data_IF_182301267326
#
_entry.id   IF_182301267326
#
_cell.length_a   1.000
_cell.length_b   1.000
_cell.length_c   1.000
_cell.angle_alpha   90.00
_cell.angle_beta   90.00
_cell.angle_gamma   90.00
#
_symmetry.space_group_name_H-M   'P 1'
#
loop_
_entity.id
_entity.type
_entity.pdbx_description
1 polymer ?
#
# COMPACT_ATOMS: atom_id res chain seq x y z
N UNK A 1 -4.90 -35.25 20.91
CA UNK A 1 -5.87 -34.37 20.57
C UNK A 1 -4.55 -32.81 20.98
N UNK A 2 -3.96 -32.95 22.08
CA UNK A 2 -3.50 -32.04 22.58
C UNK A 2 -1.87 -31.49 21.63
N UNK A 3 -1.49 -32.32 21.02
CA UNK A 3 -0.54 -32.16 19.61
C UNK A 3 -1.28 -31.46 18.47
N UNK A 4 -2.16 -31.94 18.16
CA UNK A 4 -2.74 -31.23 17.43
C UNK A 4 -3.38 -29.39 17.54
N UNK A 5 -3.74 -29.34 18.81
CA UNK A 5 -4.10 -28.01 19.49
C UNK A 5 -3.38 -26.71 19.23
N UNK A 6 -1.75 -27.59 19.61
CA UNK A 6 -0.55 -26.66 19.87
C UNK A 6 -0.50 -26.43 18.51
N UNK A 7 -0.62 -27.21 17.68
CA UNK A 7 -0.11 -26.64 16.31
C UNK A 7 -0.99 -25.89 15.65
N UNK A 8 -2.17 -26.32 16.03
CA UNK A 8 -3.29 -25.04 15.16
C UNK A 8 -3.16 -23.76 16.17
N UNK A 9 -2.54 -23.82 17.57
CA UNK A 9 -2.32 -22.81 17.62
C UNK A 9 -1.14 -21.85 17.66
N UNK A 10 -0.25 -22.66 17.51
CA UNK A 10 1.08 -22.05 16.78
C UNK A 10 0.77 -21.55 15.44
N UNK A 11 0.00 -22.01 14.85
CA UNK A 11 -0.07 -21.89 13.08
C UNK A 11 -1.03 -20.39 13.38
N UNK A 12 -2.02 -19.98 14.20
CA UNK A 12 -2.44 -18.41 14.82
C UNK A 12 -1.12 -17.68 15.14
N UNK A 13 -0.38 -18.25 15.80
CA UNK A 13 0.40 -17.48 16.08
C UNK A 13 1.64 -16.82 14.84
N UNK A 14 1.82 -17.63 14.14
CA UNK A 14 2.65 -17.15 13.09
C UNK A 14 1.99 -16.73 12.25
N UNK A 15 0.86 -16.87 11.63
CA UNK A 15 0.34 -15.90 10.43
C UNK A 15 -0.59 -14.84 11.35
N UNK A 16 -1.13 -15.02 12.08
CA UNK A 16 -2.14 -13.73 12.64
C UNK A 16 -1.77 -12.74 13.72
N UNK A 17 -0.66 -13.51 14.55
CA UNK A 17 0.45 -12.66 15.43
C UNK A 17 1.98 -11.90 15.50
N UNK A 18 2.29 -12.99 13.99
CA UNK A 18 3.31 -12.54 13.18
C UNK A 18 4.55 -12.70 13.92
N UNK A 19 4.34 -13.57 15.10
CA UNK A 19 5.64 -14.16 16.22
C UNK A 19 6.65 -15.40 15.62
N UNK A 20 7.69 -15.05 15.50
CA UNK A 20 9.00 -15.92 14.97
C UNK A 20 8.62 -17.65 15.74
N UNK A 21 9.46 -18.42 15.24
CA UNK A 21 9.36 -19.99 15.12
C UNK A 21 9.66 -20.32 16.64
N UNK A 22 11.36 -19.14 17.41
CA UNK A 22 11.33 -19.83 18.72
C UNK A 22 10.88 -18.74 19.86
N UNK A 23 10.09 -17.76 19.45
CA UNK A 23 8.81 -17.01 20.16
C UNK A 23 8.06 -18.17 20.81
N UNK A 24 7.40 -18.72 19.32
CA UNK A 24 6.00 -19.83 19.22
C UNK A 24 6.26 -20.98 20.41
N UNK A 25 7.83 -21.48 19.75
CA UNK A 25 8.40 -22.84 20.78
C UNK A 25 8.58 -22.41 21.87
N UNK A 26 9.04 -21.37 22.19
CA UNK A 26 9.19 -21.22 23.77
C UNK A 26 7.38 -20.96 24.67
N UNK A 27 6.83 -20.08 23.91
CA UNK A 27 5.52 -19.98 24.36
C UNK A 27 4.68 -21.24 24.45
N UNK A 28 4.74 -22.19 23.97
CA UNK A 28 3.85 -23.19 23.24
C UNK A 28 4.92 -24.89 24.27
N UNK A 29 6.05 -24.46 24.63
CA UNK A 29 6.62 -24.93 25.37
C UNK A 29 7.45 -26.41 24.94
N UNK A 30 7.25 -26.38 23.23
CA UNK A 30 8.11 -27.07 22.17
C UNK A 30 9.44 -26.85 21.85
N UNK A 31 9.72 -27.80 21.16
CA UNK A 31 11.34 -27.50 20.53
C UNK A 31 11.72 -26.79 19.68
N UNK A 32 12.09 -25.70 19.07
CA UNK A 32 11.90 -24.55 18.20
C UNK A 32 12.10 -25.43 16.52
N UNK A 33 12.60 -27.24 16.75
CA UNK A 33 12.85 -27.58 15.25
C UNK A 33 11.70 -28.13 15.24
N UNK A 34 10.44 -27.99 16.06
CA UNK A 34 9.21 -28.76 15.81
C UNK A 34 8.03 -27.69 14.85
N UNK A 35 8.63 -26.50 15.68
CA UNK A 35 7.73 -25.38 14.97
C UNK A 35 8.17 -25.12 13.49
N UNK A 36 9.86 -25.17 13.58
CA UNK A 36 10.31 -24.89 11.95
C UNK A 36 9.71 -25.85 10.69
N UNK A 37 9.62 -27.09 11.07
CA UNK A 37 9.00 -28.17 10.66
C UNK A 37 7.55 -27.91 10.12
N UNK A 38 6.94 -27.19 11.25
CA UNK A 38 4.90 -27.44 10.99
C UNK A 38 5.55 -26.06 9.88
N UNK A 39 5.69 -25.20 10.21
CA UNK A 39 5.81 -24.00 9.14
C UNK A 39 6.55 -24.72 7.44
N UNK A 40 7.19 -25.50 7.34
CA UNK A 40 7.89 -25.64 6.17
C UNK A 40 7.05 -26.56 5.65
N UNK A 41 7.00 -27.43 6.37
CA UNK A 41 5.52 -28.69 6.03
C UNK A 41 4.42 -28.13 5.39
N UNK A 42 3.67 -26.96 6.31
CA UNK A 42 2.43 -26.54 6.09
C UNK A 42 1.97 -25.81 5.25
N UNK A 43 3.08 -25.13 4.78
CA UNK A 43 2.81 -24.12 3.34
C UNK A 43 3.01 -22.94 3.85
N UNK A 44 3.06 -22.65 5.80
CA UNK A 44 2.41 -21.33 6.29
C UNK A 44 3.39 -19.98 6.16
N UNK A 45 4.49 -20.00 6.13
CA UNK A 45 4.90 -18.77 4.96
C UNK A 45 4.48 -17.91 4.17
N UNK A 46 3.73 -19.21 3.13
CA UNK A 46 3.32 -18.62 1.67
C UNK A 46 1.54 -17.73 2.35
N UNK A 47 0.97 -18.32 3.67
CA UNK A 47 -0.20 -18.26 4.10
C UNK A 47 -0.26 -16.95 4.70
N UNK A 48 1.40 -16.64 5.17
CA UNK A 48 1.71 -15.32 5.91
C UNK A 48 1.92 -14.20 5.28
N UNK A 49 2.40 -15.03 4.17
CA UNK A 49 3.11 -13.30 3.30
C UNK A 49 2.14 -12.86 2.12
N UNK A 50 0.54 -13.86 1.95
CA UNK A 50 -0.58 -14.08 1.46
C UNK A 50 -1.43 -13.16 2.40
N UNK A 51 -1.52 -13.21 3.68
CA UNK A 51 -2.09 -12.15 4.36
C UNK A 51 -1.53 -10.92 4.37
N UNK A 52 0.03 -10.78 4.53
CA UNK A 52 0.50 -9.35 5.12
C UNK A 52 0.11 -8.77 3.11
N UNK A 53 0.47 -9.31 2.18
CA UNK A 53 0.26 -8.78 1.26
C UNK A 53 -0.94 -8.13 0.19
N UNK A 54 -2.02 -8.96 1.49
CA UNK A 54 -3.51 -8.70 1.06
C UNK A 54 -3.76 -7.39 0.48
N UNK A 55 -4.82 -6.95 -0.47
CA UNK A 55 -5.38 -5.94 -0.85
C UNK A 55 -4.68 -4.74 -0.62
N UNK A 56 -5.24 -4.29 0.91
CA UNK A 56 -5.15 -3.42 1.95
C UNK A 56 -3.55 -2.36 1.86
N UNK A 57 -2.85 -3.51 2.37
CA UNK A 57 -1.02 -2.77 2.45
C UNK A 57 -0.66 -2.62 0.88
N UNK A 58 -1.36 -3.24 0.30
CA UNK A 58 -0.49 -2.92 -1.35
C UNK A 58 -1.22 -1.63 -1.86
N UNK A 59 -2.82 -1.42 -1.45
CA UNK A 59 -3.33 -0.17 -1.67
C UNK A 59 -2.75 1.06 -0.77
N UNK A 60 -2.26 0.87 0.05
CA UNK A 60 -1.92 1.71 0.97
C UNK A 60 -0.52 2.36 0.20
N UNK A 61 0.57 1.57 0.06
CA UNK A 61 1.87 1.76 -0.70
C UNK A 61 1.30 2.72 -2.10
N UNK A 62 0.55 1.99 -2.77
CA UNK A 62 0.09 2.73 -4.39
C UNK A 62 -0.45 4.17 -3.59
N UNK A 63 -1.53 4.54 -3.02
CA UNK A 63 -1.64 5.69 -2.19
C UNK A 63 -0.43 6.87 -2.01
N UNK A 64 0.33 6.10 -1.23
CA UNK A 64 1.65 6.65 -0.66
C UNK A 64 2.24 7.37 -1.48
N UNK A 65 2.92 6.51 -2.50
CA UNK A 65 3.76 6.81 -3.50
C UNK A 65 2.86 8.26 -4.35
N UNK A 66 1.59 8.03 -4.56
CA UNK A 66 0.89 9.18 -5.10
C UNK A 66 0.75 10.61 -4.44
N UNK A 67 0.60 10.36 -3.31
CA UNK A 67 0.10 11.11 -1.76
C UNK A 67 2.58 12.03 -2.59
N UNK A 68 3.18 11.43 -2.51
CA UNK A 68 4.66 11.73 -2.05
C UNK A 68 4.79 12.55 -3.82
N UNK A 69 4.53 11.90 -4.46
CA UNK A 69 4.69 12.52 -6.03
C UNK A 69 3.49 14.15 -5.84
N UNK A 70 2.14 13.96 -5.32
CA UNK A 70 1.57 15.11 -5.48
C UNK A 70 2.24 16.27 -4.48
N UNK A 71 2.51 16.28 -3.82
CA UNK A 71 3.36 16.55 -2.57
C UNK A 71 4.42 17.23 -3.00
N UNK A 72 5.31 16.70 -4.21
CA UNK A 72 6.45 17.34 -4.88
C UNK A 72 6.49 18.23 -5.70
N UNK A 73 4.72 17.82 -6.37
CA UNK A 73 4.69 18.70 -7.72
C UNK A 73 3.90 19.89 -7.19
N UNK A 74 3.14 19.84 -5.96
CA UNK A 74 3.26 21.24 -5.07
C UNK A 74 3.98 21.93 -4.45
N UNK A 75 5.25 21.57 -4.35
CA UNK A 75 6.75 22.35 -4.16
C UNK A 75 7.37 22.50 -5.47
N UNK A 76 7.31 22.22 -6.59
CA UNK A 76 7.41 22.22 -7.59
C UNK A 76 6.72 23.39 -8.32
N UNK A 77 5.44 23.90 -8.13
CA UNK A 77 4.59 24.93 -8.93
C UNK A 77 4.90 25.64 -8.08
N UNK A 78 4.81 26.17 -6.37
CA UNK A 78 5.54 27.12 -5.82
C UNK A 78 6.96 27.92 -6.21
N UNK A 79 7.72 26.77 -6.71
CA UNK A 79 9.02 27.68 -7.16
C UNK A 79 8.88 28.24 -8.82
N UNK A 80 7.81 27.84 -9.40
CA UNK A 80 7.72 27.72 -10.78
C UNK A 80 6.98 29.27 -10.77
N UNK A 81 6.00 29.48 -9.66
CA UNK A 81 5.21 30.65 -9.82
C UNK A 81 6.42 32.06 -8.76
N UNK A 82 7.41 31.82 -8.34
CA UNK A 82 8.02 32.63 -7.43
C UNK A 82 9.06 33.11 -8.20
N UNK A 83 9.90 32.29 -9.08
CA UNK A 83 10.91 32.56 -9.23
C UNK A 83 10.92 33.41 -10.78
N UNK A 84 9.89 33.58 -11.65
CA UNK A 84 9.63 34.51 -12.01
C UNK A 84 9.62 35.76 -11.72
N UNK A 85 8.86 35.86 -10.62
CA UNK A 85 9.00 37.56 -9.99
C UNK A 85 10.82 37.83 -9.37
N UNK A 86 10.94 36.97 -8.73
CA UNK A 86 12.55 36.85 -7.88
C UNK A 86 13.69 37.28 -9.41
N UNK A 87 13.23 36.89 -10.63
CA UNK A 87 13.98 37.16 -11.96
C UNK A 87 13.80 38.44 -12.17
N UNK A 88 12.99 39.08 -12.51
CA UNK A 88 12.14 40.25 -12.64
C UNK A 88 12.97 41.57 -11.35
N UNK A 89 12.99 41.10 -10.31
CA UNK A 89 13.56 41.88 -9.21
C UNK A 89 14.92 41.67 -9.14
N UNK A 90 15.75 40.94 -9.86
CA UNK A 90 17.07 41.09 -9.82
C UNK A 90 17.64 41.67 -11.25
N UNK A 91 16.69 41.79 -12.27
CA UNK A 91 16.98 42.45 -13.54
C UNK A 91 16.51 43.51 -13.29
N UNK A 92 16.12 44.21 -12.74
CA UNK A 92 15.58 46.05 -11.85
C UNK A 92 17.04 46.12 -11.35
N UNK A 93 16.98 45.41 -10.42
CA UNK A 93 18.70 45.70 -9.35
C UNK A 93 19.81 45.86 -10.56
N UNK A 94 19.78 44.69 -11.38
CA UNK A 94 21.04 44.88 -12.44
C UNK A 94 21.08 46.08 -12.99
N UNK A 95 20.10 47.08 -13.27
CA UNK A 95 19.81 48.39 -14.13
C UNK A 95 20.51 49.66 -13.22
N UNK A 96 19.87 49.53 -11.90
CA UNK A 96 20.43 50.20 -10.80
C UNK A 96 21.62 50.21 -10.14
N UNK A 97 22.46 49.34 -10.27
CA UNK A 97 23.25 49.23 -9.90
C UNK A 97 24.62 49.55 -10.79
N UNK A 98 25.18 50.52 -10.26
CA UNK A 98 26.37 50.85 -11.25
C UNK A 98 27.90 50.12 -11.14
N UNK A 99 28.47 49.39 -10.38
CA UNK A 99 29.15 48.57 -10.22
C UNK A 99 29.33 46.99 -10.99
N UNK A 100 30.14 47.18 -12.20
CA UNK A 100 30.09 46.04 -13.07
C UNK A 100 30.37 44.65 -12.78
N UNK A 101 31.02 44.43 -11.17
CA UNK A 101 30.96 42.99 -11.00
C UNK A 101 30.09 43.11 -10.65
N UNK A 102 29.19 43.32 -9.56
CA UNK A 102 28.26 43.27 -9.38
C UNK A 102 26.90 43.09 -9.85
N UNK A 103 26.89 43.63 -11.01
CA UNK A 103 25.74 43.14 -12.53
C UNK A 103 26.37 41.75 -12.55
N UNK A 104 27.88 41.53 -13.03
CA UNK A 104 27.93 40.40 -12.93
C UNK A 104 28.35 39.18 -12.69
N UNK A 105 27.71 38.80 -11.15
CA UNK A 105 27.31 38.46 -10.40
C UNK A 105 25.60 38.11 -10.31
N UNK A 106 24.77 39.52 -9.95
CA UNK A 106 23.09 39.50 -10.68
C UNK A 106 22.86 38.21 -11.58
N UNK A 107 23.83 39.03 -12.95
CA UNK A 107 23.62 38.64 -14.41
C UNK A 107 23.63 36.80 -13.87
N UNK A 108 24.34 35.94 -13.47
CA UNK A 108 24.84 34.89 -13.25
C UNK A 108 23.48 34.08 -12.53
N UNK A 109 23.31 34.62 -11.09
CA UNK A 109 22.17 34.48 -10.18
C UNK A 109 20.59 34.22 -11.30
N UNK A 110 20.44 35.52 -11.80
CA UNK A 110 19.33 35.41 -12.68
C UNK A 110 19.15 34.00 -14.75
N UNK A 111 20.69 33.95 -14.70
CA UNK A 111 20.95 32.85 -15.52
C UNK A 111 20.21 31.21 -15.06
N UNK A 112 21.08 31.30 -13.90
CA UNK A 112 20.65 30.23 -12.80
C UNK A 112 19.18 29.80 -12.53
N UNK A 113 18.75 30.94 -12.33
CA UNK A 113 17.26 30.46 -11.88
C UNK A 113 16.65 30.57 -12.97
N UNK A 114 16.56 30.88 -14.04
CA UNK A 114 16.23 30.65 -15.64
C UNK A 114 16.48 29.48 -15.93
N UNK A 115 17.72 28.17 -15.86
CA UNK A 115 18.08 27.14 -15.94
C UNK A 115 16.83 26.36 -15.00
N UNK A 116 17.35 26.79 -13.27
CA UNK A 116 16.25 25.90 -12.53
C UNK A 116 14.73 26.11 -13.68
N UNK A 117 14.36 27.02 -13.00
CA UNK A 117 12.86 27.15 -13.55
C UNK A 117 12.13 26.10 -14.87
N UNK A 118 13.61 25.68 -16.42
CA UNK A 118 13.79 24.86 -17.15
C UNK A 118 13.12 24.41 -16.65
N UNK A 119 14.55 23.47 -15.68
CA UNK A 119 14.36 22.10 -15.33
C UNK A 119 13.40 22.10 -14.45
N UNK A 120 12.98 22.46 -13.57
CA UNK A 120 11.86 22.24 -12.88
C UNK A 120 9.84 22.04 -13.67
N UNK A 121 10.29 23.18 -14.10
CA UNK A 121 9.21 22.81 -15.86
C UNK A 121 9.15 21.00 -16.53
N UNK A 122 10.81 20.37 -16.87
CA UNK A 122 10.69 19.42 -17.04
C UNK A 122 10.33 18.56 -16.32
N UNK A 123 10.86 18.42 -14.90
CA UNK A 123 10.03 17.42 -13.79
C UNK A 123 8.93 17.56 -13.51
N UNK A 124 8.21 18.72 -13.72
CA UNK A 124 6.49 18.55 -13.88
C UNK A 124 5.83 17.63 -14.49
N UNK A 125 6.65 17.10 -15.81
CA UNK A 125 6.06 16.66 -16.74
C UNK A 125 6.28 15.40 -16.59
N UNK A 126 7.48 14.93 -15.76
CA UNK A 126 7.23 13.91 -15.66
C UNK A 126 7.10 13.27 -14.45
N UNK A 127 6.51 14.05 -13.05
CA UNK A 127 5.68 14.00 -12.09
C UNK A 127 4.24 13.53 -12.39
N UNK A 128 4.22 14.89 -13.33
CA UNK A 128 2.49 14.39 -13.97
C UNK A 128 2.41 13.12 -14.52
N UNK A 129 3.10 12.54 -15.43
CA UNK A 129 3.24 11.42 -15.93
C UNK A 129 3.28 10.28 -14.83
N UNK A 130 4.07 10.22 -13.57
CA UNK A 130 3.98 9.82 -12.40
C UNK A 130 2.93 9.21 -12.30
N UNK A 131 2.20 10.28 -11.43
CA UNK A 131 0.88 10.18 -10.66
C UNK A 131 -0.25 9.97 -11.68
N UNK A 132 -0.11 10.51 -12.83
CA UNK A 132 -0.89 9.49 -14.28
C UNK A 132 -1.05 7.54 -14.56
N UNK A 133 0.25 7.54 -13.78
CA UNK A 133 0.30 6.16 -14.02
C UNK A 133 0.27 5.59 -13.02
N UNK A 134 0.41 6.04 -11.71
CA UNK A 134 0.38 5.63 -10.64
C UNK A 134 -1.50 5.36 -9.93
N UNK A 135 -2.15 6.63 -10.63
CA UNK A 135 -3.19 6.48 -10.36
C UNK A 135 -4.34 5.59 -11.54
N UNK A 136 -3.94 4.73 -12.64
CA UNK A 136 -3.88 3.91 -13.61
C UNK A 136 -3.99 2.24 -12.40
N UNK A 137 -2.73 2.27 -12.68
CA UNK A 137 -2.22 1.38 -11.21
C UNK A 137 -3.49 0.91 -9.65
N UNK A 138 -3.92 1.82 -9.49
CA UNK A 138 -4.42 1.87 -8.47
C UNK A 138 -5.74 1.85 -8.82
N UNK A 139 -6.17 2.47 -10.31
CA UNK A 139 -7.69 1.85 -10.37
C UNK A 139 -8.09 0.66 -10.86
N UNK A 140 -6.79 -0.28 -11.23
CA UNK A 140 -6.28 -1.14 -12.22
C UNK A 140 -6.57 -2.40 -10.72
N UNK A 141 -5.96 -1.54 -10.07
CA UNK A 141 -6.00 -2.50 -8.45
C UNK A 141 -7.49 -2.95 -7.56
N UNK A 142 -7.91 -1.90 -7.93
CA UNK A 142 -9.42 -1.84 -7.54
C UNK A 142 -10.37 -2.60 -8.11
N UNK A 143 -9.60 -2.62 -9.45
CA UNK A 143 -11.31 -3.59 -10.25
C UNK A 143 -10.73 -4.73 -10.45
N UNK A 144 -8.95 -5.25 -10.01
CA UNK A 144 -8.78 -6.88 -10.18
C UNK A 144 -9.12 -7.40 -8.48
N UNK A 145 -8.87 -5.96 -7.39
CA UNK A 145 -9.37 -7.21 -6.19
C UNK A 145 -10.71 -6.41 -5.57
N UNK A 146 -11.99 -6.02 -6.22
CA UNK A 146 -12.91 -5.80 -6.42
C UNK A 146 -13.56 -7.57 -5.54
N UNK A 147 -14.45 -7.75 -5.01
CA UNK A 147 -14.45 -8.44 -4.43
C UNK A 147 -16.15 -8.91 -5.33
N UNK A 148 -16.42 -9.30 -6.15
CA UNK A 148 -18.04 -9.37 -6.75
C UNK A 148 -18.60 -10.37 -5.47
N UNK A 149 -20.18 -9.76 -5.88
CA UNK A 149 -20.92 -10.89 -4.81
C UNK A 149 -21.13 -12.21 -5.59
N UNK A 150 -20.54 -12.58 -6.63
CA UNK A 150 -20.76 -14.03 -7.12
C UNK A 150 -19.29 -14.69 -6.87
N UNK A 151 -18.34 -13.96 -6.31
CA UNK A 151 -17.22 -14.41 -5.68
C UNK A 151 -17.47 -14.94 -4.57
N UNK A 152 -17.79 -13.88 -4.08
CA UNK A 152 -18.23 -14.04 -2.56
C UNK A 152 -19.12 -15.02 -1.91
N UNK A 153 -19.97 -15.27 -2.78
CA UNK A 153 -21.34 -16.38 -2.60
C UNK A 153 -20.54 -17.75 -2.63
N UNK A 154 -19.67 -17.79 -3.91
CA UNK A 154 -18.62 -19.10 -3.82
C UNK A 154 -17.95 -19.66 -2.95
N UNK A 155 -17.04 -18.60 -2.85
CA UNK A 155 -16.08 -18.86 -1.06
C UNK A 155 -17.08 -19.22 0.32
N UNK A 156 -18.02 -18.48 0.19
CA UNK A 156 -19.26 -18.52 1.27
C UNK A 156 -19.58 -20.28 1.38
N UNK A 157 -19.74 -20.48 -0.11
CA UNK A 157 -19.98 -21.77 0.13
C UNK A 157 -19.25 -22.90 0.25
N UNK A 158 -17.92 -22.54 -0.01
CA UNK A 158 -16.66 -23.55 -0.06
C UNK A 158 -16.76 -23.61 1.71
N UNK A 159 -16.60 -22.84 2.23
CA UNK A 159 -16.24 -22.75 3.85
C UNK A 159 -17.57 -23.20 4.25
N UNK A 160 -18.95 -23.08 4.00
CA UNK A 160 -19.80 -23.80 4.75
C UNK A 160 -19.96 -25.17 4.53
N UNK A 161 -19.57 -25.60 3.40
CA UNK A 161 -19.63 -27.01 2.55
C UNK A 161 -18.40 -28.00 3.38
N UNK A 162 -17.14 -27.37 3.53
CA UNK A 162 -16.25 -27.55 4.41
C UNK A 162 -16.62 -27.89 5.86
N UNK A 163 -17.20 -26.87 6.56
CA UNK A 163 -17.87 -27.10 7.51
C UNK A 163 -18.84 -28.30 7.68
N UNK A 164 -19.59 -28.19 7.15
CA UNK A 164 -20.59 -29.35 6.70
C UNK A 164 -20.12 -30.83 6.65
N UNK A 165 -18.84 -31.21 5.96
CA UNK A 165 -17.87 -31.79 5.66
C UNK A 165 -17.86 -32.54 7.15
N UNK A 166 -17.16 -31.33 8.02
CA UNK A 166 -16.77 -31.44 9.60
C UNK A 166 -17.48 -32.03 10.47
N UNK A 167 -18.23 -31.21 10.65
CA UNK A 167 -19.61 -31.34 11.92
C UNK A 167 -20.68 -30.68 10.87
N UNK A 168 -21.70 -31.25 10.82
CA UNK A 168 -22.74 -31.38 10.10
C UNK A 168 -23.72 -30.41 11.01
N UNK A 169 -24.27 -31.12 12.53
CA UNK A 169 -24.98 -30.36 13.69
C UNK A 169 -24.38 -28.92 13.66
N UNK A 170 -22.75 -28.46 13.84
CA UNK A 170 -22.46 -27.38 14.01
C UNK A 170 -22.74 -26.47 12.59
N UNK A 171 -23.10 -27.07 11.17
CA UNK A 171 -23.29 -26.46 10.19
C UNK A 171 -24.93 -25.65 10.32
N UNK A 172 -25.62 -26.82 10.67
CA UNK A 172 -27.04 -26.63 10.95
C UNK A 172 -27.68 -25.43 11.71
N UNK A 173 -26.72 -25.17 12.70
CA UNK A 173 -27.18 -24.23 13.35
C UNK A 173 -26.92 -22.92 13.25
N UNK A 174 -25.79 -22.26 11.95
CA UNK A 174 -25.52 -21.38 11.59
C UNK A 174 -26.32 -20.90 10.20
N UNK A 175 -27.24 -22.01 9.99
CA UNK A 175 -27.87 -21.58 8.73
C UNK A 175 -28.73 -20.42 8.70
N UNK A 176 -28.69 -19.82 9.49
CA UNK A 176 -29.82 -17.99 9.87
C UNK A 176 -28.69 -17.47 9.27
N UNK A 177 -27.41 -17.75 9.99
CA UNK A 177 -26.38 -16.87 9.85
C UNK A 177 -25.71 -16.75 8.46
N UNK A 178 -25.71 -18.13 7.67
CA UNK A 178 -25.55 -17.86 6.36
C UNK A 178 -26.16 -17.00 5.63
N UNK A 179 -27.56 -17.25 6.26
CA UNK A 179 -28.53 -16.98 4.81
C UNK A 179 -28.72 -15.20 5.32
N UNK A 180 -28.16 -14.72 6.75
CA UNK A 180 -28.51 -13.36 6.56
C UNK A 180 -27.15 -12.26 6.20
N UNK A 181 -26.23 -13.31 6.56
CA UNK A 181 -24.88 -12.64 5.79
C UNK A 181 -25.02 -12.80 4.41
N UNK A 182 -25.48 -13.57 3.81
CA UNK A 182 -25.61 -13.30 2.34
C UNK A 182 -26.26 -12.45 1.99
N UNK A 183 -27.15 -11.80 2.66
CA UNK A 183 -28.40 -10.99 2.19
C UNK A 183 -27.42 -9.31 2.19
N UNK A 184 -26.72 -9.63 3.61
CA UNK A 184 -26.50 -8.16 3.88
C UNK A 184 -25.24 -8.04 2.92
N UNK A 185 -24.43 -8.97 2.68
CA UNK A 185 -23.13 -9.35 1.64
C UNK A 185 -23.31 -8.61 0.30
N UNK A 186 -24.95 -9.07 -0.27
CA UNK A 186 -25.72 -8.44 -1.24
C UNK A 186 -26.00 -7.06 -1.02
N UNK A 187 -26.13 -6.10 -0.41
CA UNK A 187 -25.99 -4.87 -0.15
C UNK A 187 -24.62 -4.37 -0.49
N UNK A 188 -23.91 -4.79 0.09
CA UNK A 188 -22.12 -4.39 -0.07
C UNK A 188 -21.88 -4.23 -1.43
N UNK A 189 -21.68 -5.64 -2.14
CA UNK A 189 -21.28 -5.81 -3.23
C UNK A 189 -22.10 -5.57 -4.90
N UNK A 190 -22.92 -5.53 -4.28
CA UNK A 190 -23.75 -5.21 -5.57
C UNK A 190 -23.25 -3.59 -6.45
#
# INVERSE_FOLDING_TARGET
MAKQEQKNLAFFYFTEERMEAKEIATKLKVRPNTVGDWIKNGNWKQIRDSKINQSGQRLDRIQQVIDDLAVERLDIMKKIKEYPQQIRELEKEIREVSNKNIQVELKTQVAELKGEEKDLKRQTVFIDQGIAMWNKTLANFHTENKITLTRYIEIQEKIFNAMREYDEKLYMKTLDFQHEHILHAATQYN
#
